data_IF_626902815491
#
_entry.id   IF_626902815491
#
_cell.length_a   1.000
_cell.length_b   1.000
_cell.length_c   1.000
_cell.angle_alpha   90.00
_cell.angle_beta   90.00
_cell.angle_gamma   90.00
#
_symmetry.space_group_name_H-M   'P 1'
#
loop_
_entity.id
_entity.type
_entity.pdbx_description
1 polymer ?
#
# COMPACT_ATOMS: atom_id res chain seq x y z
N UNK A 1 38.77 12.24 2.89
CA UNK A 1 38.45 11.28 2.07
C UNK A 1 37.18 10.15 2.18
N UNK A 2 37.04 9.93 3.96
CA UNK A 2 35.84 9.12 3.77
C UNK A 2 34.55 9.86 3.73
N UNK A 3 34.59 11.62 4.38
CA UNK A 3 33.19 11.70 3.86
C UNK A 3 32.03 11.58 2.76
N UNK A 4 33.01 11.84 1.52
CA UNK A 4 32.16 12.20 0.74
C UNK A 4 31.65 10.41 0.32
N UNK A 5 32.67 9.15 0.39
CA UNK A 5 32.12 7.53 0.50
C UNK A 5 30.66 7.61 1.16
N UNK A 6 30.35 8.07 2.12
CA UNK A 6 29.37 7.79 3.32
C UNK A 6 28.14 8.62 2.70
N UNK A 7 28.37 10.23 2.15
CA UNK A 7 27.28 10.30 1.25
C UNK A 7 26.82 9.73 0.41
N UNK A 8 27.64 8.97 -0.56
CA UNK A 8 27.15 8.26 -1.70
C UNK A 8 26.93 6.93 -1.08
N UNK A 9 27.11 5.89 -0.47
CA UNK A 9 26.66 5.48 0.16
C UNK A 9 25.00 5.57 0.77
N UNK A 10 25.17 6.57 1.64
CA UNK A 10 23.79 6.81 1.90
C UNK A 10 22.78 7.40 0.49
N UNK A 11 23.14 8.15 -0.06
CA UNK A 11 22.50 8.09 -1.77
C UNK A 11 21.46 7.45 -2.15
N UNK A 12 22.93 5.99 -2.49
CA UNK A 12 22.49 4.96 -2.81
C UNK A 12 21.60 3.59 -2.30
N UNK A 13 21.79 3.89 -1.09
CA UNK A 13 20.69 2.96 0.05
C UNK A 13 19.60 3.91 -0.07
N UNK A 14 19.73 4.74 0.20
CA UNK A 14 17.99 5.88 -0.34
C UNK A 14 17.36 5.34 -1.46
N UNK A 15 18.30 5.49 -2.97
CA UNK A 15 17.25 5.57 -3.97
C UNK A 15 17.21 3.76 -4.53
N UNK A 16 18.20 3.53 -3.61
CA UNK A 16 17.76 1.38 -3.95
C UNK A 16 15.97 0.99 -3.22
N UNK A 17 16.19 1.73 -1.77
CA UNK A 17 15.02 1.49 -0.73
C UNK A 17 13.50 2.39 -1.73
N UNK A 18 13.91 3.48 -2.03
CA UNK A 18 12.73 4.13 -2.70
C UNK A 18 12.33 3.40 -4.33
N UNK A 19 13.31 3.04 -4.67
CA UNK A 19 12.83 2.14 -5.93
C UNK A 19 12.03 0.65 -5.59
N UNK A 20 12.65 0.14 -4.30
CA UNK A 20 11.95 -0.68 -3.95
C UNK A 20 10.07 -0.78 -3.61
N UNK A 21 10.21 0.40 -3.08
CA UNK A 21 8.83 0.72 -2.30
C UNK A 21 7.87 0.89 -3.71
N UNK A 22 8.72 1.79 -4.87
CA UNK A 22 7.69 2.51 -5.77
C UNK A 22 7.38 0.75 -6.24
N UNK A 23 8.00 -0.38 -6.75
CA UNK A 23 7.50 -1.25 -7.10
C UNK A 23 6.20 -2.08 -6.34
N UNK A 24 6.69 -2.07 -5.12
CA UNK A 24 5.30 -2.18 -4.05
C UNK A 24 4.24 -1.59 -4.18
N UNK A 25 4.34 -0.06 -4.41
CA UNK A 25 3.39 0.31 -4.23
C UNK A 25 2.46 0.25 -5.68
N UNK A 26 3.47 0.23 -6.81
CA UNK A 26 3.11 -0.31 -8.14
C UNK A 26 2.18 -1.38 -8.09
N UNK A 27 2.66 -2.75 -7.48
CA UNK A 27 2.43 -3.99 -6.95
C UNK A 27 0.62 -3.94 -6.35
N UNK A 28 0.34 -2.92 -5.30
CA UNK A 28 -0.63 -2.51 -4.78
C UNK A 28 -1.64 -2.12 -5.82
N UNK A 29 -1.41 -1.09 -6.56
CA UNK A 29 -2.41 -0.35 -7.43
C UNK A 29 -2.96 -1.62 -8.60
N UNK A 30 -1.60 -2.27 -8.89
CA UNK A 30 -3.04 -3.66 -9.78
C UNK A 30 -3.75 -4.93 -9.01
N UNK A 31 -3.03 -4.97 -7.72
CA UNK A 31 -3.53 -6.24 -6.42
C UNK A 31 -4.20 -4.94 -6.11
N UNK A 32 -5.78 -4.22 -6.59
CA UNK A 32 -7.12 -4.20 -5.62
C UNK A 32 -7.39 -5.17 -4.44
N UNK A 33 -6.71 -6.06 -4.12
CA UNK A 33 -7.29 -7.16 -3.79
C UNK A 33 -7.16 -6.24 -2.23
N UNK A 34 -8.11 -6.48 -1.55
CA UNK A 34 -8.30 -5.71 0.16
C UNK A 34 -7.75 -6.31 1.08
N UNK A 35 -6.80 -5.66 1.72
CA UNK A 35 -5.54 -6.33 2.67
C UNK A 35 -6.58 -7.20 3.49
N UNK A 36 -6.02 -8.82 3.73
CA UNK A 36 -7.00 -9.89 3.85
C UNK A 36 -7.41 -9.73 5.40
N UNK A 37 -7.46 -8.30 6.06
CA UNK A 37 -7.99 -7.88 7.58
C UNK A 37 -8.80 -6.37 7.15
N UNK A 38 -8.84 -5.85 6.32
CA UNK A 38 -9.19 -4.49 6.10
C UNK A 38 -10.59 -4.92 5.59
N UNK A 39 -11.29 -6.14 5.26
CA UNK A 39 -12.71 -6.51 4.72
C UNK A 39 -13.56 -7.04 5.94
N UNK A 40 -13.04 -6.94 7.04
CA UNK A 40 -13.71 -7.80 8.35
C UNK A 40 -14.30 -6.69 9.07
N UNK A 41 -15.82 -6.06 8.95
CA UNK A 41 -15.88 -4.79 9.66
C UNK A 41 -17.38 -4.45 8.90
N UNK A 42 -18.53 -3.99 10.15
CA UNK A 42 -19.24 -3.35 9.35
C UNK A 42 -19.51 -1.98 8.87
N UNK A 43 -20.31 -1.43 7.90
CA UNK A 43 -19.69 -0.29 6.79
C UNK A 43 -19.47 0.86 7.64
N UNK A 44 -18.14 1.73 7.78
CA UNK A 44 -17.86 1.88 7.82
C UNK A 44 -17.35 3.53 6.50
N UNK A 45 -18.81 4.36 6.53
CA UNK A 45 -18.48 5.48 5.91
C UNK A 45 -17.87 6.38 6.06
N UNK A 46 -16.78 7.08 5.25
CA UNK A 46 -16.23 8.09 5.56
C UNK A 46 -16.70 9.60 5.81
N UNK A 47 -16.19 10.29 5.97
CA UNK A 47 -16.57 11.88 6.53
C UNK A 47 -17.18 12.15 5.02
N UNK A 48 -17.03 11.96 4.12
CA UNK A 48 -17.35 12.32 2.94
C UNK A 48 -18.80 11.25 2.58
N UNK A 49 -19.11 10.23 3.15
CA UNK A 49 -20.26 9.71 2.76
C UNK A 49 -19.40 8.15 1.20
N UNK A 50 -18.10 8.38 1.72
CA UNK A 50 -17.79 7.39 0.37
C UNK A 50 -17.31 6.49 1.52
N UNK A 51 -17.69 4.96 0.56
CA UNK A 51 -17.73 3.97 1.71
C UNK A 51 -16.09 3.22 1.93
N UNK A 52 -15.04 3.41 3.23
CA UNK A 52 -14.09 3.21 3.04
C UNK A 52 -13.66 1.54 3.03
N UNK A 53 -14.29 1.13 2.29
CA UNK A 53 -14.47 -0.39 1.83
C UNK A 53 -14.27 -0.63 0.77
N UNK A 54 -13.08 -1.53 0.31
CA UNK A 54 -12.49 -1.82 -1.02
C UNK A 54 -13.41 -2.60 -2.11
N UNK A 55 -12.71 -1.73 -3.23
CA UNK A 55 -14.40 -2.11 -4.71
C UNK A 55 -14.23 -3.62 -4.57
N UNK A 56 -13.25 -4.71 -4.49
CA UNK A 56 -13.48 -6.08 -5.01
C UNK A 56 -12.88 -7.03 -2.87
N UNK A 57 -14.15 -7.06 -2.86
CA UNK A 57 -13.78 -7.75 -1.34
C UNK A 57 -14.16 -9.13 -1.76
N UNK A 58 -13.70 -10.04 -1.72
CA UNK A 58 -13.82 -11.81 -1.73
C UNK A 58 -14.68 -12.51 -1.23
N UNK A 59 -14.27 -11.91 0.44
CA UNK A 59 -15.20 -12.58 1.35
C UNK A 59 -16.45 -12.19 1.27
N UNK A 60 -17.00 -11.72 0.35
CA UNK A 60 -18.74 -10.96 -0.02
C UNK A 60 -19.02 -12.36 -0.16
N UNK A 61 -19.29 -13.44 1.00
CA UNK A 61 -20.57 -14.12 0.37
C UNK A 61 -21.85 -13.13 0.04
N UNK A 62 -22.54 -13.31 -1.02
CA UNK A 62 -24.00 -12.53 -1.14
C UNK A 62 -24.59 -13.13 -0.12
N UNK A 63 -25.14 -11.86 1.20
CA UNK A 63 -25.68 -12.53 1.87
C UNK A 63 -27.08 -12.18 1.38
N UNK A 64 -27.91 -12.64 0.16
CA UNK A 64 -28.80 -12.06 -0.10
C UNK A 64 -29.50 -14.06 0.67
#
# INVERSE_FOLDING_TARGET
GLESSRMALFLLSLAVIAAVMLVMAVGLLFNRTCLRGSCGGPELSGPEGDSLRCAACPKRKASA
#
